data_IF_166675998705
#
_entry.id   IF_166675998705
#
_cell.length_a   1.000
_cell.length_b   1.000
_cell.length_c   1.000
_cell.angle_alpha   90.00
_cell.angle_beta   90.00
_cell.angle_gamma   90.00
#
_symmetry.space_group_name_H-M   'P 1'
#
loop_
_entity.id
_entity.type
_entity.pdbx_description
1 polymer ?
#
# COMPACT_ATOMS: atom_id res chain seq x y z
N UNK A 1 2.90 11.99 -20.56
CA UNK A 1 2.94 13.79 -20.88
C UNK A 1 2.37 14.33 -19.98
N UNK A 2 0.81 14.05 -19.02
CA UNK A 2 0.22 14.51 -17.98
C UNK A 2 0.77 14.06 -17.01
N UNK A 3 1.07 13.56 -16.47
CA UNK A 3 1.76 12.72 -15.34
C UNK A 3 3.00 13.54 -14.93
N UNK A 4 3.99 13.51 -15.90
CA UNK A 4 5.18 14.52 -15.36
C UNK A 4 5.43 15.62 -15.27
N UNK A 5 4.25 16.56 -16.30
CA UNK A 5 3.55 17.36 -15.81
C UNK A 5 3.32 17.93 -14.38
N UNK A 6 2.26 17.18 -14.30
CA UNK A 6 1.34 16.93 -12.52
C UNK A 6 2.30 17.15 -11.54
N UNK A 7 3.49 15.70 -11.51
CA UNK A 7 3.93 15.47 -10.19
C UNK A 7 5.82 15.93 -10.53
N UNK A 8 6.02 16.17 -11.99
CA UNK A 8 8.23 16.28 -11.71
C UNK A 8 7.86 17.70 -11.74
N UNK A 9 7.67 18.28 -10.38
CA UNK A 9 8.05 19.54 -9.92
C UNK A 9 9.04 19.54 -9.19
N UNK A 10 9.54 21.12 -9.17
CA UNK A 10 10.90 20.48 -7.91
C UNK A 10 10.58 20.93 -6.89
N UNK A 11 9.42 21.16 -6.33
CA UNK A 11 8.56 21.76 -5.03
C UNK A 11 7.25 21.14 -5.26
N UNK A 12 6.55 20.24 -4.01
CA UNK A 12 5.32 19.59 -3.79
C UNK A 12 5.22 20.09 -2.54
N UNK A 13 4.06 21.50 -2.41
CA UNK A 13 3.32 22.21 -1.70
C UNK A 13 2.31 21.35 -0.69
N UNK A 14 1.48 20.50 -1.48
CA UNK A 14 0.06 19.73 -1.24
C UNK A 14 -0.03 18.33 -0.43
N UNK A 15 1.36 18.27 -0.20
CA UNK A 15 1.90 16.45 0.62
C UNK A 15 1.07 16.76 2.07
N UNK A 16 0.46 15.65 1.85
CA UNK A 16 -0.50 15.65 3.26
C UNK A 16 0.39 15.01 4.47
N UNK A 17 0.78 15.24 5.12
CA UNK A 17 1.80 15.33 6.37
C UNK A 17 0.85 14.16 7.34
N UNK A 18 -0.82 13.98 7.39
CA UNK A 18 -1.23 12.67 8.02
C UNK A 18 -1.45 11.65 7.24
N UNK A 19 -1.68 11.58 6.59
CA UNK A 19 -1.59 10.38 4.76
C UNK A 19 -0.39 9.76 5.43
N UNK A 20 -0.47 8.83 6.40
CA UNK A 20 0.75 7.77 6.59
C UNK A 20 -0.28 6.59 7.22
N UNK A 21 0.73 5.15 6.73
CA UNK A 21 -0.18 3.66 7.30
C UNK A 21 0.08 3.98 8.61
N UNK A 22 -0.82 2.78 9.50
CA UNK A 22 -0.93 2.85 10.80
C UNK A 22 0.48 2.55 10.87
N UNK A 23 0.76 2.73 11.91
CA UNK A 23 2.87 2.34 12.47
C UNK A 23 2.42 1.93 13.98
N UNK A 24 1.73 3.24 14.90
CA UNK A 24 2.01 2.86 16.11
C UNK A 24 1.80 1.73 16.88
N UNK A 25 1.16 0.11 16.66
CA UNK A 25 0.77 -0.41 17.51
C UNK A 25 2.18 -1.11 17.45
N UNK A 26 3.37 -1.55 15.93
CA UNK A 26 4.17 -2.12 15.76
C UNK A 26 4.84 -1.10 16.50
N UNK A 27 5.13 -0.47 17.35
CA UNK A 27 6.00 0.66 18.07
C UNK A 27 6.48 -0.02 19.18
N UNK A 28 7.70 -0.09 19.57
CA UNK A 28 8.23 -0.61 21.25
C UNK A 28 8.04 0.47 22.08
N UNK A 29 8.30 0.09 23.06
CA UNK A 29 8.71 1.14 23.99
C UNK A 29 10.21 1.89 23.94
N UNK A 30 11.29 1.32 23.27
CA UNK A 30 12.42 1.82 23.07
C UNK A 30 12.60 2.19 21.68
N UNK A 31 11.73 2.37 20.94
CA UNK A 31 11.67 2.79 19.81
C UNK A 31 12.12 4.66 20.08
N UNK A 32 12.67 4.82 18.96
CA UNK A 32 12.51 6.10 18.34
C UNK A 32 11.54 6.85 18.54
N UNK A 33 11.19 8.19 18.90
CA UNK A 33 10.00 8.56 18.99
C UNK A 33 9.66 9.50 17.68
N UNK A 34 10.83 9.41 16.78
CA UNK A 34 10.59 10.42 15.74
C UNK A 34 11.19 9.52 14.86
N UNK A 35 10.71 7.70 14.72
CA UNK A 35 10.44 7.27 13.80
C UNK A 35 8.87 7.11 13.14
N UNK A 36 8.49 8.01 11.76
CA UNK A 36 7.12 8.01 11.26
C UNK A 36 7.89 7.32 10.36
N UNK A 37 6.42 6.53 9.04
CA UNK A 37 6.29 6.46 7.98
C UNK A 37 6.55 7.79 6.83
N UNK A 38 6.88 7.54 5.69
CA UNK A 38 6.88 8.41 4.81
C UNK A 38 5.52 8.44 4.10
N UNK A 39 4.90 9.81 4.15
CA UNK A 39 3.58 10.24 3.50
C UNK A 39 3.27 9.06 2.21
N UNK A 40 2.33 8.97 2.24
CA UNK A 40 1.47 8.20 0.97
C UNK A 40 1.33 8.92 0.01
N UNK A 41 1.40 10.12 -0.08
CA UNK A 41 1.33 11.36 -1.35
C UNK A 41 2.68 11.36 -1.94
N UNK A 42 3.89 11.05 -1.27
CA UNK A 42 4.96 11.02 -1.80
C UNK A 42 5.48 10.02 -2.45
N UNK A 43 5.15 8.81 -2.25
CA UNK A 43 5.70 7.27 -2.36
C UNK A 43 4.39 7.28 -3.77
N UNK A 44 3.21 7.65 -3.56
CA UNK A 44 2.02 7.14 -4.86
C UNK A 44 2.96 8.27 -6.10
N UNK A 45 3.14 9.37 -6.26
CA UNK A 45 3.94 10.14 -7.39
C UNK A 45 5.21 9.60 -7.37
N UNK A 46 6.20 9.09 -6.62
CA UNK A 46 7.23 8.44 -7.23
C UNK A 46 6.99 6.99 -7.63
N UNK A 47 6.11 6.56 -7.52
CA UNK A 47 5.79 5.30 -7.78
C UNK A 47 5.45 5.54 -9.10
N UNK A 48 4.30 6.23 -9.48
CA UNK A 48 3.75 6.83 -10.89
C UNK A 48 5.01 7.40 -11.56
N UNK A 49 5.57 8.14 -11.40
CA UNK A 49 6.56 8.66 -12.37
C UNK A 49 7.97 7.82 -12.48
N UNK A 50 8.36 7.10 -12.18
CA UNK A 50 9.40 5.71 -11.96
C UNK A 50 9.06 4.31 -12.07
N UNK A 51 8.09 4.56 -12.32
CA UNK A 51 7.53 3.00 -12.71
C UNK A 51 6.44 2.53 -13.77
N UNK A 52 5.85 1.40 -14.23
CA UNK A 52 4.79 0.93 -15.12
C UNK A 52 3.94 0.00 -14.38
N UNK A 53 2.55 0.14 -14.87
CA UNK A 53 2.09 -0.77 -14.28
C UNK A 53 2.11 -2.25 -14.29
N UNK A 54 1.74 -3.25 -13.51
CA UNK A 54 3.21 -4.19 -13.27
C UNK A 54 4.29 -4.58 -13.31
N UNK A 55 4.74 -3.73 -13.01
CA UNK A 55 6.28 -3.57 -12.86
C UNK A 55 6.74 -4.17 -11.12
N UNK A 56 7.78 -4.40 -11.00
CA UNK A 56 8.50 -4.77 -9.72
C UNK A 56 9.01 -3.51 -9.20
N UNK A 57 8.36 -2.85 -7.46
CA UNK A 57 8.72 -1.95 -6.64
C UNK A 57 9.97 -2.87 -5.33
N UNK A 58 10.43 -2.65 -5.42
CA UNK A 58 11.50 -3.40 -4.27
C UNK A 58 11.80 -1.97 -2.96
N UNK A 59 12.05 -2.46 -1.84
CA UNK A 59 11.76 -1.47 -0.84
C UNK A 59 13.65 -1.99 -0.07
N UNK A 60 14.34 -1.92 0.37
CA UNK A 60 15.08 -2.80 1.07
C UNK A 60 14.66 -2.22 2.54
N UNK A 61 14.57 -1.36 2.70
CA UNK A 61 13.52 -0.91 4.15
C UNK A 61 11.97 -0.48 4.49
N UNK A 62 11.30 -1.39 4.86
CA UNK A 62 9.80 -1.71 4.51
C UNK A 62 9.21 -1.04 5.31
N UNK A 63 9.66 -1.04 6.91
CA UNK A 63 9.06 -0.57 7.90
C UNK A 63 7.85 -1.00 7.73
N UNK A 64 6.56 -0.13 8.40
CA UNK A 64 5.67 -0.47 8.06
C UNK A 64 4.83 -0.73 6.49
N UNK A 65 5.29 -0.84 5.57
CA UNK A 65 4.99 -1.73 4.19
C UNK A 65 4.58 -0.12 3.26
N UNK A 66 4.81 0.94 3.50
CA UNK A 66 3.98 2.09 2.84
C UNK A 66 4.54 1.92 1.36
N UNK A 67 6.06 1.69 1.18
CA UNK A 67 6.34 1.52 0.07
C UNK A 67 5.63 0.69 -1.30
N UNK A 68 5.71 -0.16 -0.38
CA UNK A 68 4.95 -1.77 -0.88
C UNK A 68 3.37 -1.58 -1.29
N UNK A 69 2.81 -0.87 -0.09
CA UNK A 69 1.35 -0.52 0.03
C UNK A 69 1.36 0.33 -1.45
N UNK A 70 2.01 1.45 -1.47
CA UNK A 70 1.70 1.96 -2.39
C UNK A 70 1.85 1.69 -3.74
N UNK A 71 2.67 0.26 -4.10
CA UNK A 71 3.07 -0.28 -5.26
C UNK A 71 1.70 -1.02 -5.61
N UNK A 72 1.11 -2.12 -4.57
CA UNK A 72 0.20 -2.60 -4.72
C UNK A 72 -1.22 -2.09 -5.40
N UNK A 73 -1.50 -0.21 -4.35
CA UNK A 73 -2.88 0.41 -4.39
C UNK A 73 -2.53 0.88 -6.33
N UNK A 74 -0.87 0.82 -6.85
CA UNK A 74 -0.84 1.63 -8.05
C UNK A 74 -1.24 0.43 -9.20
N UNK A 75 -1.74 -0.86 -9.00
CA UNK A 75 -1.46 -1.47 -9.50
C UNK A 75 0.45 -2.47 -9.91
N UNK A 76 1.21 -2.25 -9.02
CA UNK A 76 2.95 -3.00 -9.35
C UNK A 76 2.66 -3.78 -8.47
N UNK A 77 3.60 -4.61 -8.64
CA UNK A 77 4.23 -6.00 -7.60
C UNK A 77 5.01 -5.47 -6.30
N UNK A 78 5.16 -5.23 -5.30
CA UNK A 78 5.87 -4.89 -4.44
C UNK A 78 6.70 -5.68 -3.54
N UNK A 79 7.64 -5.35 -3.25
CA UNK A 79 8.22 -6.82 -2.48
C UNK A 79 9.70 -6.06 -1.95
N UNK A 80 9.23 -6.27 -0.29
CA UNK A 80 10.30 -5.34 0.85
C UNK A 80 10.82 -6.38 1.67
N UNK A 81 11.99 -6.01 2.54
CA UNK A 81 12.53 -6.40 3.29
C UNK A 81 12.41 -5.72 4.92
N UNK A 82 12.38 -6.33 5.81
CA UNK A 82 12.20 -5.50 7.04
C UNK A 82 12.93 -6.56 8.36
N UNK A 83 13.77 -5.81 9.14
CA UNK A 83 14.66 -6.78 9.86
C UNK A 83 13.98 -7.11 11.06
N UNK A 84 12.92 -5.51 11.49
CA UNK A 84 12.03 -5.36 12.75
C UNK A 84 11.01 -6.50 13.04
N UNK A 85 10.57 -7.42 13.29
CA UNK A 85 9.52 -8.45 13.38
C UNK A 85 8.20 -7.52 14.12
N UNK A 86 8.48 -6.73 14.47
CA UNK A 86 6.71 -6.26 15.10
C UNK A 86 6.47 -5.07 13.91
N UNK A 87 7.48 -4.38 12.99
CA UNK A 87 7.11 -3.28 11.76
C UNK A 87 7.03 -4.39 10.86
N UNK A 88 7.26 -5.67 10.26
CA UNK A 88 6.96 -6.72 9.04
C UNK A 88 5.81 -7.21 9.74
N UNK A 89 5.04 -7.73 10.83
CA UNK A 89 3.91 -7.91 10.99
C UNK A 89 2.86 -6.97 10.78
N UNK A 90 2.93 -5.42 11.09
CA UNK A 90 2.63 -4.56 11.13
C UNK A 90 2.55 -4.31 9.00
N UNK A 91 3.56 -4.53 8.34
CA UNK A 91 3.50 -4.23 7.63
C UNK A 91 2.24 -5.59 6.34
N UNK A 92 2.44 -6.43 6.84
CA UNK A 92 1.66 -7.83 6.42
C UNK A 92 0.29 -6.86 6.31
N UNK A 93 -0.15 -6.36 7.90
CA UNK A 93 -1.54 -6.24 8.11
C UNK A 93 -1.73 -5.12 7.08
N UNK A 94 -1.12 -4.19 6.65
CA UNK A 94 -1.10 -2.73 6.07
C UNK A 94 -1.30 -3.83 4.31
N UNK A 95 -0.78 -4.27 4.23
CA UNK A 95 -0.53 -4.95 3.18
C UNK A 95 -2.30 -5.95 2.28
N UNK A 96 -2.54 -6.52 3.44
CA UNK A 96 -3.69 -7.39 3.63
C UNK A 96 -5.03 -6.21 3.45
N UNK A 97 -5.25 -4.96 3.76
CA UNK A 97 -5.74 -4.17 3.66
C UNK A 97 -5.87 -3.63 2.24
N UNK A 98 -4.61 -3.60 1.65
CA UNK A 98 -4.47 -2.97 0.45
C UNK A 98 -5.21 -3.74 -0.30
N UNK A 99 -4.97 -5.21 -0.36
CA UNK A 99 -5.12 -6.43 -1.40
C UNK A 99 -6.81 -6.24 -1.54
N UNK A 100 -7.17 -5.96 -0.33
CA UNK A 100 -8.80 -5.80 0.06
C UNK A 100 -9.40 -4.84 -0.60
N UNK A 101 -8.81 -3.60 -0.64
CA UNK A 101 -9.29 -2.58 -1.43
C UNK A 101 -9.14 -2.77 -2.80
N UNK A 102 -8.03 -3.15 -3.53
CA UNK A 102 -7.75 -3.20 -4.69
C UNK A 102 -8.77 -4.59 -5.02
N UNK A 103 -9.38 -5.57 -4.53
CA UNK A 103 -9.87 -6.76 -4.69
C UNK A 103 -11.82 -5.68 -5.05
N UNK A 104 -12.02 -4.81 -4.02
CA UNK A 104 -13.08 -4.19 -4.14
C UNK A 104 -13.28 -3.42 -5.47
N UNK A 105 -12.25 -2.55 -5.48
CA UNK A 105 -12.48 -1.88 -6.68
C UNK A 105 -12.41 -2.30 -7.98
N UNK A 106 -12.38 -3.50 -8.09
CA UNK A 106 -12.76 -4.07 -9.14
C UNK A 106 -13.93 -4.47 -9.86
N UNK A 107 -14.28 -3.66 -11.08
CA UNK A 107 -15.90 -4.03 -11.56
C UNK A 107 -16.15 -5.55 -11.44
N UNK A 108 -17.42 -6.07 -10.52
CA UNK A 108 -18.01 -6.88 -10.58
C UNK A 108 -18.38 -7.40 -11.89
N UNK A 109 -17.83 -8.87 -12.40
CA UNK A 109 -17.97 -9.24 -13.67
C UNK A 109 -19.71 -10.10 -13.07
N UNK A 110 -20.55 -10.29 -14.32
CA UNK A 110 -21.56 -10.66 -14.33
C UNK A 110 -21.65 -12.59 -13.85
N UNK A 111 -19.96 -13.22 -13.27
CA UNK A 111 -20.14 -14.33 -12.84
C UNK A 111 -19.49 -14.19 -11.30
N UNK A 112 -19.49 -12.63 -11.01
CA UNK A 112 -18.95 -12.61 -9.38
C UNK A 112 -20.11 -13.10 -8.36
N UNK A 113 -21.41 -13.37 -8.94
CA UNK A 113 -22.45 -13.84 -8.16
C UNK A 113 -23.19 -14.81 -7.59
N UNK A 114 -22.24 -16.25 -8.48
CA UNK A 114 -22.86 -17.63 -8.28
C UNK A 114 -21.83 -18.42 -6.94
N UNK A 115 -21.01 -17.44 -5.95
CA UNK A 115 -20.61 -18.21 -4.76
C UNK A 115 -21.24 -18.20 -3.64
N UNK A 116 -22.47 -18.05 -3.44
CA UNK A 116 -23.25 -18.00 -2.16
C UNK A 116 -24.45 -18.27 -1.81
N UNK A 117 -24.67 -19.28 -2.87
CA UNK A 117 -25.93 -20.16 -3.19
C UNK A 117 -25.25 -21.62 -2.30
N UNK A 118 -25.40 -21.57 -0.89
CA UNK A 118 -25.19 -22.95 -0.12
C UNK A 118 -26.72 -22.69 0.75
N UNK A 119 -27.52 -23.59 -0.43
CA UNK A 119 -28.88 -23.98 0.00
C UNK A 119 -28.98 -24.64 1.12
N UNK A 120 -29.42 -24.51 2.33
CA UNK A 120 -28.92 -25.59 3.31
C UNK A 120 -30.38 -26.10 3.74
N UNK A 121 -31.16 -26.53 2.33
CA UNK A 121 -32.71 -26.90 2.54
C UNK A 121 -32.64 -28.44 1.61
N UNK A 122 -31.91 -29.62 2.44
CA UNK A 122 -32.25 -30.83 2.16
C UNK A 122 -31.89 -31.87 2.75
N UNK A 123 -32.65 -32.10 3.74
CA UNK A 123 -32.71 -33.17 5.15
C UNK A 123 -34.48 -34.11 5.08
#
# INVERSE_FOLDING_TARGET
>A
HWIWRQYASAFWDDVRIDRVLPFKPARDKEDEKHVHPLQLDVIDRAIVLWSNPGENVFTPFMGVGSEVYGAVMAGRKGIGVELKPSYYRQAVKNLESAALAVADSRPKTLFDEDSNDTNPEAA
#
